data_IF_508014583347
#
_entry.id   IF_508014583347
#
_cell.length_a   1.000
_cell.length_b   1.000
_cell.length_c   1.000
_cell.angle_alpha   90.00
_cell.angle_beta   90.00
_cell.angle_gamma   90.00
#
_symmetry.space_group_name_H-M   'P 1'
#
loop_
_entity.id
_entity.type
_entity.pdbx_description
1 polymer ?
#
# COMPACT_ATOMS: atom_id res chain seq x y z
N UNK A 1 -5.39 -12.59 7.66
CA UNK A 1 -5.57 -12.53 6.06
C UNK A 1 -4.35 -12.06 5.37
N UNK A 2 -4.83 -13.18 3.73
CA UNK A 2 -3.30 -12.79 2.84
C UNK A 2 -3.98 -10.99 2.95
N UNK A 3 -2.55 -10.86 2.46
CA UNK A 3 -2.61 -9.25 1.46
C UNK A 3 -1.58 -9.13 0.49
N UNK A 4 -2.73 -9.37 -0.55
CA UNK A 4 -2.26 -9.57 -2.26
C UNK A 4 -1.60 -8.51 -2.40
N UNK A 5 -0.64 -7.95 -3.08
CA UNK A 5 0.12 -7.11 -3.98
C UNK A 5 0.23 -7.06 -5.69
N UNK A 6 -0.66 -6.34 -6.20
CA UNK A 6 -0.38 -6.51 -7.41
C UNK A 6 0.07 -5.20 -8.35
N UNK A 7 0.95 -5.45 -9.32
CA UNK A 7 1.19 -4.24 -9.99
C UNK A 7 1.22 -3.70 -11.27
N UNK A 8 1.11 -2.36 -11.54
CA UNK A 8 0.58 -2.09 -12.63
C UNK A 8 2.07 -1.39 -13.64
N UNK A 9 2.01 -2.11 -14.62
CA UNK A 9 3.75 -1.96 -15.03
C UNK A 9 3.17 -0.21 -16.35
N UNK A 10 1.87 -0.30 -16.13
CA UNK A 10 2.01 0.77 -17.11
C UNK A 10 2.05 2.48 -16.25
N UNK A 11 1.65 2.68 -14.54
CA UNK A 11 1.71 3.21 -14.26
C UNK A 11 2.82 3.53 -13.40
N UNK A 12 3.47 2.14 -12.59
CA UNK A 12 4.41 1.98 -11.89
C UNK A 12 3.52 1.30 -10.38
N UNK A 13 1.89 1.65 -10.47
CA UNK A 13 1.72 1.62 -8.91
C UNK A 13 1.38 0.09 -8.43
N UNK A 14 1.62 -0.11 -7.00
CA UNK A 14 1.31 -1.26 -6.00
C UNK A 14 0.19 -1.15 -5.60
N UNK A 15 -0.81 -2.05 -5.98
CA UNK A 15 -2.51 -1.78 -4.86
C UNK A 15 -2.13 -3.00 -4.07
N UNK A 16 -2.62 -2.91 -2.67
CA UNK A 16 -2.43 -3.87 -1.88
C UNK A 16 -4.16 -4.07 -1.19
N UNK A 17 -4.55 -5.35 -1.82
CA UNK A 17 -5.69 -5.67 -0.85
C UNK A 17 -6.19 -7.16 -0.18
N UNK A 18 -6.80 -7.39 0.47
CA UNK A 18 -7.56 -8.78 0.92
C UNK A 18 -8.60 -9.31 0.09
N UNK A 19 -9.39 -8.82 -0.84
CA UNK A 19 -10.01 -9.10 -1.58
C UNK A 19 -9.20 -9.69 -2.66
N UNK A 20 -9.27 -11.41 -3.08
CA UNK A 20 -8.71 -11.81 -4.10
C UNK A 20 -9.54 -11.44 -5.41
N UNK A 21 -10.76 -11.28 -5.38
CA UNK A 21 -11.54 -10.72 -6.38
C UNK A 21 -11.00 -9.44 -6.95
N UNK A 22 -11.01 -8.33 -6.34
CA UNK A 22 -10.11 -7.17 -6.35
C UNK A 22 -8.85 -7.76 -7.38
N UNK A 23 -8.12 -8.38 -6.64
CA UNK A 23 -6.45 -8.60 -7.37
C UNK A 23 -6.96 -9.74 -8.82
N UNK A 24 -7.78 -10.28 -8.80
CA UNK A 24 -7.68 -10.88 -9.55
C UNK A 24 -8.60 -10.24 -11.03
N UNK A 25 -9.83 -9.16 -10.81
CA UNK A 25 -9.78 -8.23 -11.39
C UNK A 25 -8.75 -7.21 -12.45
N UNK A 26 -7.93 -6.93 -11.66
CA UNK A 26 -6.62 -6.14 -12.16
C UNK A 26 -5.84 -7.16 -12.65
N UNK A 27 -5.23 -8.12 -12.81
CA UNK A 27 -4.78 -8.78 -13.39
C UNK A 27 -5.55 -9.23 -14.44
N UNK A 28 -6.42 -9.69 -14.76
CA UNK A 28 -7.61 -9.62 -15.91
C UNK A 28 -6.72 -8.59 -16.63
N UNK A 29 -6.71 -6.95 -16.54
CA UNK A 29 -6.61 -5.87 -16.89
C UNK A 29 -4.99 -6.06 -17.25
N UNK A 30 -4.52 -6.67 -17.07
CA UNK A 30 -2.65 -6.36 -17.38
C UNK A 30 -2.04 -6.04 -16.54
N UNK A 31 -2.57 -6.11 -15.33
CA UNK A 31 -1.78 -6.02 -13.77
C UNK A 31 -1.03 -7.25 -13.65
N UNK A 32 0.26 -6.84 -13.12
CA UNK A 32 1.09 -8.29 -12.83
C UNK A 32 0.58 -8.66 -11.04
N UNK A 33 0.94 -9.93 -10.96
CA UNK A 33 0.36 -10.77 -9.76
C UNK A 33 1.74 -10.75 -9.37
N UNK A 34 1.90 -10.20 -8.03
CA UNK A 34 3.09 -10.29 -6.94
C UNK A 34 2.98 -11.41 -5.78
N UNK A 35 1.94 -12.07 -5.59
CA UNK A 35 1.43 -12.68 -4.65
C UNK A 35 1.38 -12.48 -3.54
N UNK A 36 1.20 -12.53 -2.35
CA UNK A 36 0.86 -12.44 -1.21
C UNK A 36 2.06 -11.51 -0.62
N UNK A 37 2.26 -10.19 -0.13
CA UNK A 37 3.07 -9.42 0.16
C UNK A 37 3.16 -9.95 1.47
N UNK A 38 2.16 -10.07 2.41
CA UNK A 38 2.20 -10.03 4.08
C UNK A 38 1.28 -11.22 4.43
N UNK A 39 0.84 -11.26 5.76
CA UNK A 39 -0.32 -11.53 6.54
C UNK A 39 -0.84 -10.86 7.81
N UNK A 40 -2.04 -10.15 7.21
CA UNK A 40 -2.69 -9.14 8.26
C UNK A 40 -3.52 -10.05 9.38
N UNK A 41 -4.01 -9.12 10.77
CA UNK A 41 -4.61 -9.37 11.37
C UNK A 41 -6.21 -9.32 10.83
N UNK A 42 -7.53 -10.23 11.11
CA UNK A 42 -8.26 -9.76 10.96
C UNK A 42 -9.16 -8.65 11.80
N UNK A 43 -8.52 -8.11 12.65
CA UNK A 43 -8.85 -6.95 13.45
C UNK A 43 -7.36 -6.31 14.06
N UNK A 44 -7.71 -5.31 14.62
CA UNK A 44 -6.27 -4.70 15.23
C UNK A 44 -6.55 -2.88 14.52
N UNK A 45 -5.61 -2.00 15.05
CA UNK A 45 -5.43 -0.96 14.00
C UNK A 45 -6.00 -0.84 12.76
N UNK A 46 -6.88 0.05 12.39
CA UNK A 46 -7.59 0.24 10.57
C UNK A 46 -6.41 0.71 10.28
N UNK A 47 -6.21 -0.11 8.79
CA UNK A 47 -5.55 0.98 7.71
C UNK A 47 -6.46 1.16 7.05
N UNK A 48 -7.14 2.33 5.96
CA UNK A 48 -7.65 3.21 5.55
C UNK A 48 -7.10 3.26 3.94
N UNK A 49 -7.42 3.56 2.68
CA UNK A 49 -7.35 3.50 1.56
C UNK A 49 -7.74 4.75 0.99
N UNK A 50 -6.67 5.38 0.09
CA UNK A 50 -8.02 6.32 -0.43
C UNK A 50 -7.76 6.07 -2.16
N UNK A 51 -8.53 6.57 -2.48
CA UNK A 51 -8.40 7.34 -4.27
C UNK A 51 -7.84 8.55 -4.66
N UNK A 52 -7.14 8.28 -5.67
CA UNK A 52 -6.73 9.68 -6.68
C UNK A 52 -7.49 9.71 -7.96
N UNK A 53 -8.65 9.90 -8.49
CA UNK A 53 -9.62 9.37 -9.61
C UNK A 53 -8.27 10.30 -10.64
N UNK A 54 -7.77 11.71 -10.16
CA UNK A 54 -6.85 12.13 -11.06
C UNK A 54 -5.79 11.48 -11.71
N UNK A 55 -4.92 10.90 -10.93
CA UNK A 55 -3.70 9.85 -11.19
C UNK A 55 -3.92 8.38 -10.97
N UNK A 56 -5.07 7.92 -10.55
CA UNK A 56 -4.90 6.85 -10.44
C UNK A 56 -4.47 5.94 -9.12
N UNK A 57 -3.91 6.90 -8.41
CA UNK A 57 -2.89 6.69 -7.02
C UNK A 57 -4.33 5.89 -5.98
N UNK A 58 -3.57 5.21 -5.53
CA UNK A 58 -4.06 4.55 -3.68
C UNK A 58 -3.11 4.93 -3.02
N UNK A 59 -3.79 5.48 -1.78
CA UNK A 59 -2.68 5.40 -0.38
C UNK A 59 -3.17 4.78 0.60
N UNK A 60 -2.55 4.43 1.24
CA UNK A 60 -2.63 3.79 2.75
C UNK A 60 -2.11 4.76 3.70
N UNK A 61 -3.09 4.51 4.59
CA UNK A 61 -2.26 4.73 5.93
C UNK A 61 -3.63 4.90 7.27
N UNK A 62 -2.37 4.28 8.20
CA UNK A 62 -2.94 3.95 9.71
C UNK A 62 -3.38 5.28 10.64
N UNK A 63 -3.36 6.78 10.29
CA UNK A 63 -3.96 7.83 10.44
C UNK A 63 -5.17 8.54 10.44
N UNK A 64 -5.78 8.56 10.70
CA UNK A 64 -7.10 9.18 10.39
C UNK A 64 -6.71 10.65 10.28
N UNK A 65 -6.32 11.32 10.71
CA UNK A 65 -5.82 12.68 10.28
C UNK A 65 -5.19 12.72 8.90
N UNK A 66 -4.28 11.86 9.21
CA UNK A 66 -3.68 11.67 7.12
C UNK A 66 -5.08 11.58 6.40
N UNK A 67 -5.89 10.48 7.02
CA UNK A 67 -6.83 10.00 5.73
C UNK A 67 -7.34 11.18 5.82
N UNK A 68 -8.08 12.00 6.34
CA UNK A 68 -8.77 13.18 6.37
C UNK A 68 -8.78 14.15 5.86
N UNK A 69 -7.60 14.75 5.91
CA UNK A 69 -6.73 16.16 5.68
C UNK A 69 -6.30 15.29 3.80
N UNK A 70 -5.99 13.93 3.27
CA UNK A 70 -5.81 13.73 1.89
C UNK A 70 -7.02 14.08 1.02
N UNK A 71 -8.33 13.16 2.02
CA UNK A 71 -9.58 13.24 1.30
C UNK A 71 -9.70 15.01 1.17
N UNK A 72 -9.26 15.58 2.09
CA UNK A 72 -9.87 17.25 2.14
C UNK A 72 -9.11 17.99 0.51
N UNK A 73 -8.34 16.92 -0.05
CA UNK A 73 -7.42 17.70 -1.15
C UNK A 73 -7.97 17.16 -2.86
N UNK A 74 -9.36 16.24 -2.05
CA UNK A 74 -9.71 15.71 -3.27
C UNK A 74 -10.17 14.27 -3.65
N UNK A 75 -8.94 13.51 -2.38
CA UNK A 75 -9.25 11.79 -2.78
C UNK A 75 -10.38 11.28 -1.86
N UNK A 76 -10.74 10.54 -2.84
CA UNK A 76 -12.04 9.49 -2.18
C UNK A 76 -11.32 8.54 -1.15
N UNK A 77 -12.31 8.50 -0.08
CA UNK A 77 -11.94 7.68 0.73
C UNK A 77 -12.90 6.04 0.41
N UNK A 78 -12.33 5.00 0.42
CA UNK A 78 -12.23 3.96 0.57
C UNK A 78 -12.44 3.32 1.95
N UNK A 79 -12.35 3.57 2.67
CA UNK A 79 -12.71 2.95 4.24
C UNK A 79 -11.36 1.77 4.60
N UNK A 80 -11.68 1.14 5.46
CA UNK A 80 -11.18 0.36 6.16
C UNK A 80 -10.16 -0.80 4.84
N UNK A 81 -9.43 -1.25 4.71
CA UNK A 81 -9.34 -2.14 3.55
C UNK A 81 -8.12 -3.59 4.68
N UNK A 82 -7.80 -2.88 5.82
CA UNK A 82 -6.70 -4.68 6.37
C UNK A 82 -6.57 -4.09 7.56
N UNK A 83 -6.30 -4.21 8.33
CA UNK A 83 -5.61 -3.97 10.06
C UNK A 83 -3.81 -4.18 10.19
N UNK A 84 -3.28 -3.48 10.68
CA UNK A 84 -2.25 -2.95 11.47
C UNK A 84 -2.30 -4.23 12.53
N UNK A 85 -1.05 -5.00 12.89
CA UNK A 85 -1.03 -5.97 13.84
C UNK A 85 -0.31 -4.94 15.12
N UNK A 86 -1.31 -4.67 16.51
CA UNK A 86 -0.94 -4.45 17.23
C UNK A 86 0.15 -4.47 18.27
N UNK A 87 0.77 -5.96 17.94
CA UNK A 87 2.03 -5.92 18.45
C UNK A 87 3.00 -6.30 17.90
N UNK A 88 3.17 -5.68 16.25
CA UNK A 88 3.91 -5.18 15.83
C UNK A 88 4.58 -5.96 15.51
N UNK A 89 4.29 -7.23 14.79
CA UNK A 89 4.62 -8.22 14.68
C UNK A 89 5.76 -8.22 13.41
N UNK A 90 5.34 -8.19 11.95
CA UNK A 90 6.22 -7.90 11.20
C UNK A 90 6.48 -6.19 10.68
N UNK A 91 7.51 -5.78 10.24
CA UNK A 91 7.37 -3.89 9.89
C UNK A 91 7.16 -3.60 8.54
N UNK A 92 6.62 -3.11 8.00
CA UNK A 92 5.97 -2.59 6.87
C UNK A 92 6.34 -0.95 6.77
N UNK A 93 7.44 -1.46 5.93
CA UNK A 93 7.70 0.14 5.38
C UNK A 93 7.22 0.85 4.00
N UNK A 94 7.22 2.28 4.39
CA UNK A 94 6.83 2.70 3.32
C UNK A 94 8.28 3.35 2.57
N UNK A 95 7.73 3.39 1.45
CA UNK A 95 8.83 4.45 0.67
C UNK A 95 7.94 5.23 -0.38
N UNK A 96 8.84 6.60 -1.13
CA UNK A 96 7.61 7.66 -1.55
C UNK A 96 9.09 8.37 -3.04
N UNK A 97 8.00 7.82 -3.71
CA UNK A 97 9.03 8.37 -5.22
C UNK A 97 8.95 9.47 -5.67
N UNK A 98 9.74 10.52 -5.45
CA UNK A 98 9.42 11.99 -5.36
C UNK A 98 9.28 12.73 -7.10
N UNK A 99 9.84 11.76 -7.51
CA UNK A 99 10.25 11.90 -9.07
C UNK A 99 8.78 10.87 -9.97
N UNK A 100 7.76 10.46 -9.08
CA UNK A 100 6.41 9.95 -9.98
C UNK A 100 5.75 10.60 -10.52
N UNK A 101 4.93 10.85 -11.66
CA UNK A 101 4.21 11.63 -12.58
C UNK A 101 2.61 10.41 -12.14
N UNK A 102 1.63 11.18 -11.54
CA UNK A 102 0.66 10.08 -11.20
C UNK A 102 0.55 9.10 -9.85
N UNK A 103 0.00 8.00 -10.87
CA UNK A 103 -0.16 6.91 -10.07
C UNK A 103 0.88 6.42 -9.74
N UNK A 104 1.80 5.52 -8.35
CA UNK A 104 2.26 4.72 -8.24
C UNK A 104 3.66 5.63 -7.34
N UNK A 105 3.19 6.55 -6.79
CA UNK A 105 4.34 7.50 -5.87
C UNK A 105 4.32 6.41 -4.98
N UNK A 106 3.77 6.31 -3.91
CA UNK A 106 4.28 5.00 -2.88
C UNK A 106 4.16 3.77 -3.02
N UNK A 107 4.95 2.75 -2.35
CA UNK A 107 4.53 1.54 -2.28
C UNK A 107 5.23 0.80 -0.52
N UNK A 108 4.61 -0.07 -0.12
CA UNK A 108 5.17 -0.70 0.72
C UNK A 108 5.54 -2.08 0.44
N UNK A 109 6.43 -2.52 1.93
CA UNK A 109 7.34 -3.29 1.79
C UNK A 109 7.68 -3.88 3.03
N UNK A 110 7.45 -5.77 3.38
CA UNK A 110 8.12 -6.42 4.59
C UNK A 110 10.08 -6.27 4.30
N UNK A 111 10.44 -6.34 3.19
CA UNK A 111 11.73 -6.48 2.59
C UNK A 111 12.48 -5.84 3.10
N UNK A 112 13.64 -5.55 3.87
CA UNK A 112 14.38 -4.64 3.98
C UNK A 112 15.28 -4.41 2.49
N UNK A 113 15.53 -5.53 1.72
CA UNK A 113 16.61 -5.31 0.74
C UNK A 113 15.45 -4.27 -0.13
N UNK A 114 14.44 -5.15 -0.56
CA UNK A 114 13.77 -3.52 -1.43
C UNK A 114 13.20 -2.18 -1.06
N UNK A 115 13.22 -2.53 0.12
CA UNK A 115 12.86 -1.02 0.67
C UNK A 115 14.55 -0.12 0.51
N UNK A 116 15.61 -0.87 0.70
CA UNK A 116 16.76 0.09 0.86
C UNK A 116 17.39 0.24 -1.17
N UNK A 117 17.14 -0.72 -1.75
CA UNK A 117 17.35 -0.67 -3.44
C UNK A 117 16.33 0.74 -3.59
N UNK A 118 15.09 0.95 -3.09
CA UNK A 118 14.17 1.49 -4.11
C UNK A 118 14.95 3.21 -3.20
N UNK A 119 15.50 3.28 -2.05
CA UNK A 119 16.18 4.63 -1.68
C UNK A 119 17.61 4.99 -2.07
N UNK A 120 18.08 3.52 -2.51
CA UNK A 120 19.40 4.12 -2.85
C UNK A 120 18.99 4.43 -4.83
N UNK A 121 17.69 3.98 -5.24
CA UNK A 121 17.55 4.43 -6.77
C UNK A 121 16.91 5.62 -6.61
N UNK A 122 16.62 6.59 -5.49
CA UNK A 122 16.19 7.81 -5.28
C UNK A 122 14.94 7.59 -4.74
N UNK A 123 14.62 6.97 -4.39
CA UNK A 123 12.88 6.80 -3.56
C UNK A 123 13.22 7.32 -1.86
N UNK A 124 12.46 8.08 -1.25
CA UNK A 124 12.54 8.27 0.01
C UNK A 124 12.08 7.84 0.96
N UNK A 125 12.64 7.24 2.01
CA UNK A 125 12.26 6.08 2.72
C UNK A 125 11.65 7.17 4.27
N UNK A 126 10.28 6.29 4.28
CA UNK A 126 9.40 7.19 4.58
C UNK A 126 9.39 6.32 6.22
N UNK A 127 10.30 4.87 6.71
CA UNK A 127 10.22 4.50 7.78
C UNK A 127 8.41 3.22 7.92
N UNK A 128 8.95 3.24 9.04
CA UNK A 128 7.56 2.07 9.23
C UNK A 128 6.11 2.61 8.90
N UNK A 129 5.34 1.93 8.32
CA UNK A 129 4.28 2.40 8.10
C UNK A 129 2.94 1.99 9.65
N UNK A 130 2.84 0.79 8.93
CA UNK A 130 2.05 -0.19 9.88
C UNK A 130 2.83 -1.65 10.17
N UNK A 131 2.48 -2.65 10.27
CA UNK A 131 2.81 -3.94 10.80
C UNK A 131 1.74 -4.76 10.51
N UNK A 132 2.16 -6.14 9.84
CA UNK A 132 1.80 -7.22 9.78
C UNK A 132 2.28 -8.53 11.06
N UNK A 133 1.63 -9.64 10.35
CA UNK A 133 1.38 -10.92 11.84
C UNK A 133 3.05 -11.33 11.49
N UNK A 134 3.45 -11.68 12.60
CA UNK A 134 4.86 -11.72 12.84
C UNK A 134 4.55 -13.47 12.12
N UNK A 135 5.10 -14.24 11.46
CA UNK A 135 4.72 -15.79 11.22
C UNK A 135 5.46 -16.28 11.89
#
# INVERSE_FOLDING_TARGET
>A
TAIYRVYNPNSGEHLYTTSSYEAKALIAKGWHDEGTEWQAPTKGNAVYRLYNKNTGEHFYTMSSYEYNSVASKGWNKEGVVFYSDPAKGMNISRAFNPHANGAGSHFFTTSSYEYQHAVNSGWKGEGTAFYGLNK
#
